data_IF_151734324259
#
_entry.id   IF_151734324259
#
_cell.length_a   1.000
_cell.length_b   1.000
_cell.length_c   1.000
_cell.angle_alpha   90.00
_cell.angle_beta   90.00
_cell.angle_gamma   90.00
#
_symmetry.space_group_name_H-M   'P 1'
#
loop_
_entity.id
_entity.type
_entity.pdbx_description
1 polymer ?
#
# COMPACT_ATOMS: atom_id res chain seq x y z
N UNK A 1 -18.91 -45.27 -25.44
CA UNK A 1 -18.10 -45.99 -25.67
C UNK A 1 -16.46 -45.88 -26.50
N UNK A 2 -15.60 -46.11 -25.78
CA UNK A 2 -14.13 -45.42 -25.42
C UNK A 2 -13.37 -45.65 -27.15
N UNK A 3 -12.85 -45.06 -27.44
CA UNK A 3 -11.61 -45.15 -28.28
C UNK A 3 -10.27 -43.77 -28.13
N UNK A 4 -9.35 -44.53 -27.34
CA UNK A 4 -7.82 -43.74 -27.89
C UNK A 4 -7.68 -45.16 -28.21
N UNK A 5 -6.31 -45.17 -29.15
CA UNK A 5 -4.93 -44.39 -28.78
C UNK A 5 -4.14 -44.63 -29.65
N UNK A 6 -3.12 -43.99 -30.33
CA UNK A 6 -1.99 -44.51 -29.29
C UNK A 6 -0.36 -43.56 -30.01
N UNK A 7 0.75 -44.06 -29.71
CA UNK A 7 1.97 -43.89 -30.21
C UNK A 7 3.27 -43.17 -29.72
N UNK A 8 4.45 -43.49 -29.29
CA UNK A 8 5.22 -44.32 -29.32
C UNK A 8 6.81 -44.22 -28.78
N UNK A 9 7.20 -45.31 -27.34
CA UNK A 9 8.83 -45.01 -26.66
C UNK A 9 9.26 -45.47 -27.65
N UNK A 10 10.89 -45.10 -27.66
CA UNK A 10 11.93 -45.89 -28.36
C UNK A 10 13.12 -44.93 -27.94
N UNK A 11 13.83 -45.27 -27.18
CA UNK A 11 15.62 -45.80 -26.54
C UNK A 11 16.53 -44.48 -27.22
N UNK A 12 16.86 -43.51 -26.49
CA UNK A 12 18.43 -43.57 -26.17
C UNK A 12 19.56 -43.16 -26.86
N UNK A 13 20.45 -42.67 -27.37
CA UNK A 13 21.67 -42.30 -27.23
C UNK A 13 22.84 -42.65 -28.74
N UNK A 14 22.74 -41.51 -28.85
CA UNK A 14 24.15 -41.44 -29.68
C UNK A 14 24.16 -39.84 -30.72
N UNK A 15 25.30 -38.89 -29.95
CA UNK A 15 25.52 -37.36 -30.69
C UNK A 15 24.73 -36.19 -29.89
N UNK A 16 25.25 -35.52 -28.46
CA UNK A 16 26.21 -34.73 -28.57
C UNK A 16 26.99 -34.59 -29.94
N UNK A 17 26.70 -33.42 -29.97
CA UNK A 17 27.44 -31.82 -30.84
C UNK A 17 26.78 -31.08 -31.50
N UNK A 18 26.02 -29.89 -30.58
CA UNK A 18 25.76 -28.37 -31.62
C UNK A 18 25.73 -27.90 -30.48
N UNK A 19 26.71 -27.89 -29.58
CA UNK A 19 26.73 -26.50 -29.01
C UNK A 19 27.60 -25.34 -29.49
N UNK A 20 26.68 -24.33 -30.40
CA UNK A 20 27.07 -23.53 -31.60
C UNK A 20 26.72 -21.85 -30.95
N UNK A 21 27.11 -21.44 -30.08
CA UNK A 21 27.27 -19.73 -29.55
C UNK A 21 25.95 -19.40 -30.63
N UNK A 22 24.95 -18.77 -29.33
CA UNK A 22 23.99 -17.56 -29.80
C UNK A 22 24.15 -17.15 -29.06
N UNK A 23 24.93 -16.05 -29.19
CA UNK A 23 25.36 -14.70 -27.80
C UNK A 23 24.40 -14.15 -27.77
N UNK A 24 23.50 -14.07 -26.25
CA UNK A 24 23.00 -13.01 -25.94
C UNK A 24 22.44 -11.88 -26.17
N UNK A 25 21.24 -12.32 -26.43
CA UNK A 25 20.48 -10.58 -26.95
C UNK A 25 19.19 -10.93 -25.97
N UNK A 26 19.74 -10.92 -24.44
CA UNK A 26 18.45 -10.63 -24.05
C UNK A 26 18.22 -8.89 -24.65
N UNK A 27 16.73 -8.85 -24.79
CA UNK A 27 16.80 -7.34 -25.19
C UNK A 27 16.20 -6.94 -23.92
N UNK A 28 17.52 -5.81 -23.43
CA UNK A 28 16.93 -4.80 -22.75
C UNK A 28 16.21 -3.81 -22.90
N UNK A 29 15.09 -4.76 -22.17
CA UNK A 29 13.89 -3.60 -22.91
C UNK A 29 13.97 -2.79 -21.04
N UNK A 30 14.43 -1.49 -21.79
CA UNK A 30 13.89 -0.71 -20.45
C UNK A 30 12.34 -0.70 -20.10
N UNK A 31 12.60 -1.69 -18.79
CA UNK A 31 11.20 -1.07 -18.11
C UNK A 31 11.22 0.46 -18.30
N UNK A 32 10.70 0.88 -18.78
CA UNK A 32 10.09 2.52 -18.24
C UNK A 32 9.27 2.49 -17.66
N UNK A 33 9.59 2.26 -16.31
CA UNK A 33 8.38 2.87 -14.92
C UNK A 33 7.58 3.74 -15.83
N UNK A 34 6.34 3.61 -16.04
CA UNK A 34 5.74 4.23 -16.62
C UNK A 34 5.82 5.38 -15.32
N UNK A 35 5.86 7.18 -16.36
CA UNK A 35 6.06 8.52 -15.45
C UNK A 35 5.52 8.60 -13.67
N UNK A 36 6.20 8.08 -12.59
CA UNK A 36 5.55 8.59 -11.31
C UNK A 36 5.19 10.17 -11.94
N UNK A 37 4.36 10.30 -11.49
CA UNK A 37 4.81 12.11 -11.62
C UNK A 37 5.01 12.40 -10.18
N UNK A 38 6.42 13.34 -11.06
CA UNK A 38 7.22 13.84 -9.53
C UNK A 38 6.21 14.54 -9.00
N UNK A 39 6.65 14.44 -7.04
CA UNK A 39 5.53 15.52 -6.15
C UNK A 39 5.72 16.71 -6.48
N UNK A 40 4.98 17.62 -6.64
CA UNK A 40 4.69 19.17 -6.56
C UNK A 40 5.88 19.72 -5.72
N UNK A 41 6.87 20.22 -5.93
CA UNK A 41 7.56 20.89 -5.07
C UNK A 41 7.18 21.34 -3.76
N UNK A 42 5.92 21.56 -3.31
CA UNK A 42 5.21 22.22 -2.12
C UNK A 42 4.93 21.12 -1.41
N UNK A 43 5.07 19.81 -2.04
CA UNK A 43 4.23 18.71 -1.11
C UNK A 43 5.82 17.47 -0.71
N UNK A 44 5.69 16.70 0.01
CA UNK A 44 6.45 16.06 0.69
C UNK A 44 5.56 14.81 0.52
N UNK A 45 6.12 13.51 0.21
CA UNK A 45 5.39 11.93 0.47
C UNK A 45 6.17 11.23 1.82
N UNK A 46 5.45 11.15 2.84
CA UNK A 46 5.24 10.02 3.84
C UNK A 46 4.77 8.72 3.10
N UNK A 47 5.75 7.93 3.27
CA UNK A 47 6.17 6.68 2.92
C UNK A 47 6.44 5.62 4.25
N UNK A 48 5.37 5.07 5.33
CA UNK A 48 5.64 4.18 5.91
C UNK A 48 5.52 2.70 5.03
N UNK A 49 6.40 2.09 5.04
CA UNK A 49 6.94 0.56 4.84
C UNK A 49 6.58 -0.50 5.69
N UNK A 50 6.25 -0.24 6.86
CA UNK A 50 6.04 -1.31 8.17
C UNK A 50 4.03 -1.28 7.90
N UNK A 51 3.81 -0.65 7.70
CA UNK A 51 2.20 -0.87 7.97
C UNK A 51 1.80 -0.58 6.62
N UNK A 52 2.43 -0.13 5.42
CA UNK A 52 2.42 0.20 4.07
C UNK A 52 1.17 0.71 3.22
N UNK A 53 1.42 2.15 4.14
CA UNK A 53 0.63 3.05 3.61
C UNK A 53 1.38 4.11 3.33
N UNK A 54 0.97 5.25 2.68
CA UNK A 54 1.54 6.46 2.14
C UNK A 54 0.84 7.55 1.52
N UNK A 55 1.00 9.06 1.95
CA UNK A 55 -0.04 9.67 1.53
C UNK A 55 0.90 10.95 1.38
N UNK A 56 0.26 12.49 0.42
CA UNK A 56 1.46 13.40 0.41
C UNK A 56 0.58 14.94 1.35
N UNK A 57 2.21 15.14 1.72
CA UNK A 57 1.16 16.62 2.55
C UNK A 57 1.88 17.68 2.04
N UNK A 58 1.87 18.91 2.92
CA UNK A 58 2.52 19.57 2.11
C UNK A 58 3.80 20.06 3.35
N UNK A 59 4.85 20.88 1.92
CA UNK A 59 6.27 20.61 2.72
C UNK A 59 5.92 21.66 4.22
N UNK A 60 5.29 22.75 4.38
CA UNK A 60 5.53 23.58 5.83
C UNK A 60 4.84 22.99 6.68
N UNK A 61 4.27 21.44 6.73
CA UNK A 61 3.77 21.24 7.79
C UNK A 61 4.80 20.26 8.75
N UNK A 62 4.60 20.23 10.06
CA UNK A 62 5.38 19.70 10.99
C UNK A 62 4.77 18.52 11.57
N UNK A 63 5.50 17.29 11.53
CA UNK A 63 4.94 16.42 12.66
C UNK A 63 4.87 16.71 13.90
N UNK A 64 3.77 16.17 14.75
CA UNK A 64 3.63 16.39 15.99
C UNK A 64 3.20 15.05 16.65
N UNK A 65 3.69 14.91 18.30
CA UNK A 65 3.67 13.36 18.55
C UNK A 65 2.19 13.82 19.59
N UNK A 66 1.24 12.69 18.47
CA UNK A 66 -0.21 12.41 19.50
C UNK A 66 -0.20 11.14 20.01
N UNK A 67 -0.40 10.69 21.55
CA UNK A 67 -0.76 9.43 21.35
C UNK A 67 -1.64 8.30 20.44
N UNK A 68 -1.55 7.18 20.32
CA UNK A 68 -2.48 6.15 19.46
C UNK A 68 -2.49 6.79 18.77
N UNK A 69 -1.68 7.74 17.40
CA UNK A 69 -1.76 7.53 16.20
C UNK A 69 -0.10 7.37 15.86
N UNK A 70 -0.51 6.57 14.38
CA UNK A 70 0.59 6.49 13.76
C UNK A 70 1.78 7.88 13.25
N UNK A 71 0.83 8.18 12.26
CA UNK A 71 1.43 9.80 11.82
C UNK A 71 0.45 10.74 12.45
N UNK A 72 0.91 12.16 12.67
CA UNK A 72 0.25 13.38 12.82
C UNK A 72 0.92 14.72 12.44
N UNK A 73 0.57 15.07 11.08
CA UNK A 73 1.08 16.56 10.56
C UNK A 73 0.06 17.87 10.55
N UNK A 74 0.50 18.68 11.23
CA UNK A 74 0.21 19.72 11.54
C UNK A 74 0.54 21.10 11.01
N UNK A 75 -0.02 22.02 10.38
CA UNK A 75 0.45 23.06 9.75
C UNK A 75 0.88 24.09 10.88
N UNK A 76 2.28 25.06 10.61
CA UNK A 76 3.10 25.63 11.65
C UNK A 76 2.30 26.75 12.04
N UNK A 77 1.23 27.78 10.77
CA UNK A 77 0.86 29.15 11.07
C UNK A 77 -0.65 28.86 11.49
N UNK A 78 -1.18 27.61 10.88
CA UNK A 78 -2.40 27.23 10.94
C UNK A 78 -2.97 25.88 11.72
N UNK A 79 -3.12 26.54 13.20
CA UNK A 79 -3.79 25.15 13.95
C UNK A 79 -4.75 23.85 13.78
N UNK A 80 -5.53 24.53 13.34
CA UNK A 80 -7.08 23.63 12.71
C UNK A 80 -6.53 22.68 11.89
N UNK A 81 -5.76 22.96 10.69
CA UNK A 81 -5.36 21.94 9.56
C UNK A 81 -4.22 20.98 9.85
N UNK A 82 -4.71 20.21 10.65
CA UNK A 82 -3.87 18.86 10.41
C UNK A 82 -4.08 17.29 9.74
N UNK A 83 -3.14 16.66 9.67
CA UNK A 83 -3.87 15.06 8.86
C UNK A 83 -2.89 14.26 10.21
N UNK A 84 -3.78 13.03 10.14
CA UNK A 84 -3.30 12.36 11.37
C UNK A 84 -4.19 11.07 10.73
N UNK A 85 -3.10 9.65 11.04
CA UNK A 85 -3.83 8.42 10.95
C UNK A 85 -3.51 7.50 11.46
N UNK A 86 -4.96 6.49 11.87
CA UNK A 86 -4.68 5.98 12.88
C UNK A 86 -4.83 4.70 12.31
N UNK A 87 -4.99 3.41 13.05
CA UNK A 87 -5.68 2.34 12.54
C UNK A 87 -6.59 1.73 13.97
N UNK A 88 -7.53 1.42 13.37
CA UNK A 88 -9.02 0.53 14.38
C UNK A 88 -8.97 -0.64 13.89
N UNK A 89 -8.71 -1.60 14.70
CA UNK A 89 -8.64 -3.48 14.78
C UNK A 89 -10.09 -3.50 14.07
N UNK A 90 -10.26 -4.20 13.16
CA UNK A 90 -11.22 -4.16 12.35
C UNK A 90 -11.13 -6.22 11.76
N UNK A 91 -12.55 -6.98 12.02
CA UNK A 91 -12.54 -7.99 11.43
C UNK A 91 -13.14 -8.34 10.12
N UNK A 92 -13.31 -6.97 9.36
CA UNK A 92 -13.36 -6.59 8.18
C UNK A 92 -12.30 -6.96 7.26
N UNK A 93 -12.75 -7.53 5.85
CA UNK A 93 -12.02 -7.82 5.01
C UNK A 93 -12.03 -6.55 3.44
N UNK A 94 -13.29 -6.02 3.64
CA UNK A 94 -13.49 -5.06 2.58
C UNK A 94 -14.33 -3.54 3.36
N UNK A 95 -13.98 -2.72 2.91
CA UNK A 95 -14.67 -1.80 3.38
C UNK A 95 -16.43 -1.49 3.58
N UNK A 96 -16.74 -2.02 1.62
CA UNK A 96 -18.39 -2.54 2.09
C UNK A 96 -18.91 -3.45 2.97
N UNK A 97 -18.14 -3.93 3.57
CA UNK A 97 -18.75 -4.74 4.65
C UNK A 97 -18.91 -4.09 5.81
N UNK A 98 -18.60 -2.39 5.71
CA UNK A 98 -19.22 -2.11 6.83
C UNK A 98 -19.96 -1.53 7.05
N UNK A 99 -20.78 -1.36 5.72
CA UNK A 99 -22.20 -0.74 5.33
C UNK A 99 -21.62 0.52 4.61
N UNK A 100 -23.29 1.59 5.07
CA UNK A 100 -23.24 2.47 4.64
C UNK A 100 -22.55 3.38 5.24
N UNK A 101 -22.41 4.68 4.88
CA UNK A 101 -21.54 6.00 5.55
C UNK A 101 -21.98 6.57 6.30
N UNK A 102 -23.18 6.30 7.18
CA UNK A 102 -23.65 7.23 7.95
C UNK A 102 -23.32 6.10 9.10
N UNK A 103 -22.88 4.94 8.74
CA UNK A 103 -22.96 3.89 9.60
C UNK A 103 -20.95 4.00 9.81
N UNK A 104 -20.24 3.93 9.00
CA UNK A 104 -18.98 4.01 8.81
C UNK A 104 -18.51 5.21 9.91
N UNK A 105 -19.37 6.53 9.80
CA UNK A 105 -19.23 7.63 10.25
C UNK A 105 -19.57 7.44 11.98
N UNK A 106 -20.17 7.44 12.33
CA UNK A 106 -20.23 6.42 13.87
C UNK A 106 -19.76 5.67 14.44
N UNK A 107 -19.03 4.47 13.34
CA UNK A 107 -17.80 3.76 13.83
C UNK A 107 -16.49 4.21 14.11
N UNK A 108 -16.39 4.96 12.66
CA UNK A 108 -14.80 5.58 13.16
C UNK A 108 -14.95 6.67 14.19
N UNK A 109 -15.97 7.72 14.15
CA UNK A 109 -16.04 8.45 15.03
C UNK A 109 -16.26 8.40 16.97
N UNK A 110 -16.88 7.60 16.77
CA UNK A 110 -17.35 6.98 17.96
C UNK A 110 -15.45 6.81 18.70
N UNK A 111 -15.02 6.15 18.71
CA UNK A 111 -13.50 5.76 19.47
C UNK A 111 -12.87 7.60 19.57
N UNK A 112 -12.87 8.55 18.77
CA UNK A 112 -12.52 9.47 18.88
C UNK A 112 -12.75 10.56 19.74
N UNK A 113 -14.78 10.85 19.91
CA UNK A 113 -15.67 11.45 21.21
C UNK A 113 -15.23 10.48 22.27
N UNK A 114 -15.15 9.32 22.78
CA UNK A 114 -14.61 8.80 23.59
C UNK A 114 -12.94 9.19 24.35
N UNK A 115 -12.00 9.31 23.14
CA UNK A 115 -10.85 9.53 23.79
C UNK A 115 -10.88 10.82 24.24
N UNK A 116 -11.56 11.63 23.62
CA UNK A 116 -11.71 13.29 24.16
C UNK A 116 -12.56 13.51 25.40
N UNK A 117 -13.57 12.82 25.85
CA UNK A 117 -14.19 12.99 26.48
C UNK A 117 -13.20 12.05 27.91
N UNK A 118 -12.33 11.26 27.88
CA UNK A 118 -11.48 10.78 28.75
C UNK A 118 -10.36 11.45 29.29
N UNK A 119 -9.51 12.34 28.18
CA UNK A 119 -8.80 13.46 28.31
C UNK A 119 -9.68 14.47 28.71
N UNK A 120 -10.41 14.54 28.85
CA UNK A 120 -11.34 16.40 29.15
C UNK A 120 -11.77 16.02 30.84
N UNK A 121 -11.81 14.47 31.14
CA UNK A 121 -12.17 13.62 32.55
C UNK A 121 -10.61 13.44 33.46
N UNK A 122 -9.80 13.66 32.71
CA UNK A 122 -8.25 13.79 33.26
C UNK A 122 -7.68 14.41 33.76
N UNK A 123 -8.20 16.01 32.94
CA UNK A 123 -7.91 17.62 33.31
C UNK A 123 -8.73 18.02 34.45
#
# INVERSE_FOLDING_TARGET
>A
MTLCPQRVLGNCKRRMLLLGIGALTTSLLPANFLLAEEIPKDYRAFIDRTDGYSYVYPTDWREFNFMGHDSAFRDRNVQLQNVRVRFIPTEKNDIHDLGPMEKVEVMVFAPFIFSLIEILRSL
#
